data_IF_155145780855
#
_entry.id   IF_155145780855
#
_cell.length_a   1.000
_cell.length_b   1.000
_cell.length_c   1.000
_cell.angle_alpha   90.00
_cell.angle_beta   90.00
_cell.angle_gamma   90.00
#
_symmetry.space_group_name_H-M   'P 1'
#
loop_
_entity.id
_entity.type
_entity.pdbx_description
1 polymer ?
#
# COMPACT_ATOMS: atom_id res chain seq x y z
N UNK A 1 0.99 -1.81 14.74
CA UNK A 1 0.67 -2.30 13.31
C UNK A 1 -0.39 -2.76 13.38
N UNK A 2 -1.48 -2.44 12.19
CA UNK A 2 -2.50 -2.95 11.71
C UNK A 2 -2.44 -4.59 11.39
N UNK A 3 -3.38 -5.12 12.79
CA UNK A 3 -3.25 -6.89 12.27
C UNK A 3 -4.24 -7.25 11.55
N UNK A 4 -4.97 -6.15 10.78
CA UNK A 4 -6.42 -6.34 9.82
C UNK A 4 -6.01 -6.39 8.62
N UNK A 5 -7.23 -7.30 7.95
CA UNK A 5 -7.46 -6.68 6.52
C UNK A 5 -8.19 -5.70 6.34
N UNK A 6 -8.04 -4.83 5.30
CA UNK A 6 -8.27 -3.50 5.19
C UNK A 6 -9.44 -4.33 3.84
N UNK A 7 -10.82 -3.75 4.30
CA UNK A 7 -11.88 -3.58 3.06
C UNK A 7 -11.12 -2.79 1.77
N UNK A 8 -11.75 -3.53 0.63
CA UNK A 8 -11.41 -2.99 -0.89
C UNK A 8 -11.80 -1.75 -1.15
N UNK A 9 -12.93 -1.52 -0.52
CA UNK A 9 -13.39 -0.08 -1.10
C UNK A 9 -12.53 0.86 -0.22
N UNK A 10 -12.38 0.96 1.08
CA UNK A 10 -11.30 1.60 1.83
C UNK A 10 -10.53 1.75 1.62
N UNK A 11 -9.95 1.02 1.24
CA UNK A 11 -7.89 1.29 0.15
C UNK A 11 -8.74 1.90 -0.68
N UNK A 12 -9.67 1.69 -1.61
CA UNK A 12 -9.39 2.32 -3.13
C UNK A 12 -10.06 3.55 -2.48
N UNK A 13 -10.71 3.98 -1.43
CA UNK A 13 -11.68 5.31 -1.23
C UNK A 13 -9.72 6.48 -0.62
N UNK A 14 -9.00 6.03 0.02
CA UNK A 14 -8.14 6.41 0.12
C UNK A 14 -7.12 6.59 -0.37
N UNK A 15 -6.69 5.63 -1.54
CA UNK A 15 -6.21 5.98 -2.92
C UNK A 15 -6.56 6.94 -3.83
N UNK A 16 -7.83 7.04 -3.38
CA UNK A 16 -8.72 8.52 -4.05
C UNK A 16 -8.22 9.34 -3.82
N UNK A 17 -8.27 9.85 -2.24
CA UNK A 17 -7.90 11.26 -1.86
C UNK A 17 -6.53 11.56 -1.66
N UNK A 18 -5.97 10.07 -1.68
CA UNK A 18 -4.19 10.32 -2.15
C UNK A 18 -4.26 11.23 -3.73
N UNK A 19 -4.75 10.38 -4.21
CA UNK A 19 -4.93 10.86 -5.82
C UNK A 19 -5.51 12.72 -6.17
N UNK A 20 -6.98 12.80 -5.16
CA UNK A 20 -7.21 14.16 -5.07
C UNK A 20 -6.84 15.00 -4.23
N UNK A 21 -5.83 14.73 -3.86
CA UNK A 21 -4.47 15.76 -3.45
C UNK A 21 -3.43 15.69 -4.25
N UNK A 22 -2.70 15.06 -4.67
CA UNK A 22 -1.69 15.01 -5.77
C UNK A 22 -2.29 15.73 -7.10
N UNK A 23 -3.37 16.06 -6.83
CA UNK A 23 -4.12 16.42 -8.93
C UNK A 23 -4.74 17.45 -8.65
N UNK A 24 -4.85 17.98 -7.08
CA UNK A 24 -5.09 19.45 -6.67
C UNK A 24 -4.77 20.68 -7.42
N UNK A 25 -5.38 21.08 -7.99
CA UNK A 25 -4.40 22.51 -8.61
C UNK A 25 -5.35 23.64 -8.07
N UNK A 26 -4.93 24.36 -7.29
CA UNK A 26 -5.74 25.38 -6.47
C UNK A 26 -7.20 25.45 -6.60
N UNK A 27 -7.29 26.55 -5.24
CA UNK A 27 -8.52 26.51 -5.06
C UNK A 27 -10.14 26.46 -5.82
N UNK A 28 -9.86 26.98 -7.10
CA UNK A 28 -11.02 27.36 -8.37
C UNK A 28 -11.11 26.27 -9.05
N UNK A 29 -10.33 25.22 -9.57
CA UNK A 29 -9.96 24.40 -10.62
C UNK A 29 -10.37 22.83 -9.87
N UNK A 30 -11.51 22.06 -11.47
CA UNK A 30 -11.38 21.17 -11.13
C UNK A 30 -9.96 19.96 -10.93
N UNK A 31 -9.87 19.30 -10.35
CA UNK A 31 -8.99 18.64 -10.72
C UNK A 31 -8.15 17.60 -11.61
N UNK A 32 -8.05 17.74 -12.66
CA UNK A 32 -7.84 17.08 -13.93
C UNK A 32 -7.30 15.95 -13.34
N UNK A 33 -7.64 14.39 -13.27
CA UNK A 33 -6.89 13.29 -12.91
C UNK A 33 -5.90 12.76 -14.61
N UNK A 34 -4.78 13.15 -14.62
CA UNK A 34 -3.75 13.23 -16.22
C UNK A 34 -3.73 11.68 -16.47
N UNK A 35 -4.05 10.97 -14.67
CA UNK A 35 -3.02 9.05 -15.17
C UNK A 35 -3.80 8.70 -13.70
N UNK A 36 -4.49 7.26 -14.29
CA UNK A 36 -5.37 7.08 -13.74
C UNK A 36 -4.08 6.32 -12.68
N UNK A 37 -4.73 5.94 -11.05
CA UNK A 37 -4.47 5.25 -10.14
C UNK A 37 -3.03 4.20 -10.88
N UNK A 38 -4.01 3.17 -11.15
CA UNK A 38 -3.06 1.84 -11.60
C UNK A 38 -1.83 2.32 -12.51
N UNK A 39 -1.77 3.16 -13.42
CA UNK A 39 -0.67 3.64 -13.78
C UNK A 39 0.36 4.16 -12.69
N UNK A 40 -0.38 5.55 -11.98
CA UNK A 40 0.59 6.10 -10.96
C UNK A 40 1.24 4.90 -9.62
N UNK A 41 0.74 3.62 -9.80
CA UNK A 41 1.18 2.33 -8.72
C UNK A 41 2.06 1.82 -9.83
N UNK A 42 1.88 1.48 -10.96
CA UNK A 42 3.25 1.11 -11.57
C UNK A 42 4.86 1.30 -11.09
N UNK A 43 5.56 0.67 -11.09
CA UNK A 43 7.52 0.60 -11.00
C UNK A 43 7.88 2.41 -11.63
N UNK A 44 8.52 2.90 -11.00
CA UNK A 44 8.85 3.66 -11.52
C UNK A 44 10.12 3.86 -12.81
N UNK A 45 10.46 2.49 -12.99
CA UNK A 45 11.45 1.88 -13.71
C UNK A 45 10.63 1.69 -15.24
N UNK A 46 9.09 1.59 -14.86
CA UNK A 46 8.20 0.97 -15.89
C UNK A 46 7.18 2.05 -16.53
N UNK A 47 7.37 3.81 -15.79
CA UNK A 47 6.99 4.76 -16.58
C UNK A 47 5.81 5.52 -15.29
N UNK A 48 5.62 4.49 -14.04
CA UNK A 48 5.00 4.88 -13.10
C UNK A 48 5.74 5.98 -12.26
N UNK A 49 4.86 6.75 -10.94
CA UNK A 49 5.65 6.83 -9.89
C UNK A 49 6.26 6.06 -8.68
N UNK A 50 5.74 4.68 -8.87
CA UNK A 50 6.25 3.75 -7.63
C UNK A 50 4.94 3.96 -6.66
N UNK A 51 4.16 4.42 -6.62
CA UNK A 51 2.71 4.52 -5.52
C UNK A 51 2.42 3.17 -5.18
N UNK A 52 2.02 2.58 -3.94
CA UNK A 52 1.88 1.55 -3.57
C UNK A 52 0.20 1.60 -3.56
N UNK A 53 -0.22 -0.04 -4.05
CA UNK A 53 -1.48 -0.05 -4.51
C UNK A 53 -1.49 -0.96 -2.80
N UNK A 54 -2.71 0.09 -2.02
CA UNK A 54 -2.71 -0.31 -0.30
C UNK A 54 -3.30 -1.59 -0.15
N UNK A 55 -4.06 -2.25 -1.32
CA UNK A 55 -4.64 -3.72 -1.02
C UNK A 55 -3.40 -4.79 -0.85
N UNK A 56 -2.25 -4.83 -2.02
CA UNK A 56 -1.35 -5.39 -2.30
C UNK A 56 -0.46 -4.87 -0.89
N UNK A 57 -0.54 -3.67 -0.28
CA UNK A 57 0.86 -3.53 0.95
C UNK A 57 0.10 -3.89 1.89
N UNK A 58 -1.15 -3.70 2.27
CA UNK A 58 -2.23 -4.22 3.42
C UNK A 58 -1.72 -6.07 3.71
N UNK A 59 -2.09 -6.77 2.67
CA UNK A 59 -1.79 -8.11 2.19
C UNK A 59 -0.28 -8.67 2.66
N UNK A 60 0.51 -7.82 2.12
CA UNK A 60 2.16 -7.63 2.68
C UNK A 60 2.66 -7.75 3.74
N UNK A 61 1.57 -6.69 4.82
CA UNK A 61 2.18 -6.35 6.12
C UNK A 61 1.18 -7.55 6.89
N UNK A 62 -0.31 -7.83 6.69
CA UNK A 62 -0.58 -9.34 7.38
C UNK A 62 0.39 -10.53 7.35
N UNK A 63 1.04 -10.63 6.06
CA UNK A 63 2.05 -11.43 5.76
C UNK A 63 3.29 -11.78 6.14
N UNK A 64 3.71 -10.56 6.28
CA UNK A 64 4.99 -10.20 7.50
C UNK A 64 4.52 -10.10 9.08
N UNK A 65 3.26 -9.98 9.44
CA UNK A 65 2.61 -10.18 10.61
C UNK A 65 2.59 -11.97 11.02
N UNK A 66 1.95 -12.18 10.21
CA UNK A 66 1.71 -13.92 10.24
C UNK A 66 2.96 -14.83 9.91
N UNK A 67 3.89 -14.11 9.47
CA UNK A 67 4.92 -14.94 9.42
C UNK A 67 5.96 -14.68 11.04
N UNK A 68 5.67 -13.78 11.24
CA UNK A 68 6.48 -13.21 12.78
C UNK A 68 5.97 -13.96 13.84
N UNK A 69 4.24 -14.75 13.37
CA UNK A 69 3.52 -15.15 15.02
C UNK A 69 3.90 -17.01 14.38
N UNK A 70 4.14 -17.25 13.00
CA UNK A 70 3.84 -19.01 13.18
C UNK A 70 6.22 -18.72 12.77
N UNK A 71 6.53 -18.24 12.86
CA UNK A 71 8.08 -18.26 13.37
C UNK A 71 8.88 -17.56 13.95
N UNK A 72 7.99 -17.54 14.75
CA UNK A 72 8.68 -17.04 16.30
C UNK A 72 10.43 -17.03 16.51
N UNK A 73 11.12 -16.05 17.11
CA UNK A 73 12.33 -15.60 16.75
C UNK A 73 13.28 -16.91 17.76
N UNK A 74 12.79 -17.28 18.52
CA UNK A 74 13.40 -17.88 19.17
C UNK A 74 12.95 -20.05 18.75
N UNK A 75 12.33 -19.83 17.70
CA UNK A 75 12.60 -21.24 17.10
C UNK A 75 14.00 -21.50 16.57
N UNK A 76 14.81 -20.43 15.90
CA UNK A 76 15.95 -20.10 15.11
C UNK A 76 17.37 -20.36 16.61
N UNK A 77 16.81 -20.12 17.78
CA UNK A 77 18.00 -20.41 18.65
C UNK A 77 17.98 -21.89 19.43
N UNK A 78 17.59 -22.26 19.24
CA UNK A 78 17.26 -23.82 19.40
C UNK A 78 18.15 -24.97 19.06
N UNK A 79 19.13 -24.63 17.93
CA UNK A 79 19.78 -25.84 16.94
C UNK A 79 21.18 -25.45 17.44
N UNK A 80 21.79 -25.19 18.61
CA UNK A 80 23.09 -24.62 18.54
C UNK A 80 23.04 -24.57 20.31
N UNK A 81 23.35 -25.88 20.75
CA UNK A 81 23.50 -26.30 21.63
C UNK A 81 23.61 -27.51 22.42
#
# INVERSE_FOLDING_TARGET
MSCFKLLVSLCKEIEGEIASFWWKNGADRKPIHWVGWKQLSRLKKDGGLGFRELTCFNLAMLAKIGWRILCPISSWTGVAG
#
